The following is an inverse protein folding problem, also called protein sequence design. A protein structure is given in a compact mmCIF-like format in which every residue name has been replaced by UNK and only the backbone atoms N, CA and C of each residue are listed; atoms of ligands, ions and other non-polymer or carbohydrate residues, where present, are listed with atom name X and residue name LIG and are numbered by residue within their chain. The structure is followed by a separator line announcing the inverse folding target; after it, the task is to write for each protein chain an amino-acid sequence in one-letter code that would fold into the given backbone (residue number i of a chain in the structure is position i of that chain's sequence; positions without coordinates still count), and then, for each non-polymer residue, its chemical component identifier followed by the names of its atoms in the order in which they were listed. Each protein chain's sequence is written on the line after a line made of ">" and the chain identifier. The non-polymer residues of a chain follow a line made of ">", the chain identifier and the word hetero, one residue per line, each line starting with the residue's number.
data_IF_410179963871
#
_entry.id   IF_410179963871
#
_cell.length_a   1.000
_cell.length_b   1.000
_cell.length_c   1.000
_cell.angle_alpha   90.00
_cell.angle_beta   90.00
_cell.angle_gamma   90.00
#
_symmetry.space_group_name_H-M   'P 1'
#
loop_
_entity.id
_entity.type
_entity.pdbx_description
1 polymer ?
#
# COMPACT_ATOMS: atom_id res chain seq x y z
N UNK A 1 -12.21 42.76 -10.60
CA UNK A 1 -12.94 41.59 -10.26
C UNK A 1 -12.25 40.13 -10.40
N UNK A 2 -12.06 39.54 -8.97
CA UNK A 2 -11.02 38.77 -8.67
C UNK A 2 -11.38 37.55 -8.21
N UNK A 3 -11.64 36.36 -9.65
CA UNK A 3 -12.15 34.87 -9.43
C UNK A 3 -11.26 34.26 -8.84
N UNK A 4 -10.45 34.21 -7.67
CA UNK A 4 -10.10 33.05 -6.82
C UNK A 4 -10.28 31.94 -7.35
N UNK A 5 -10.09 30.99 -8.27
CA UNK A 5 -10.34 29.42 -8.77
C UNK A 5 -10.14 28.76 -7.25
N UNK A 6 -11.47 28.54 -6.60
CA UNK A 6 -11.39 27.20 -5.72
C UNK A 6 -11.07 25.98 -6.41
N UNK A 7 -9.98 25.72 -6.27
CA UNK A 7 -9.16 24.59 -6.80
C UNK A 7 -9.21 23.35 -5.87
N UNK A 8 -10.55 22.89 -5.88
CA UNK A 8 -11.13 21.63 -4.94
C UNK A 8 -9.79 21.09 -4.02
N UNK A 9 -9.81 20.88 -2.69
CA UNK A 9 -8.39 20.03 -2.10
C UNK A 9 -8.70 18.55 -2.34
N UNK A 10 -10.14 17.97 -2.97
CA UNK A 10 -10.39 16.93 -2.93
C UNK A 10 -9.55 15.62 -3.45
N UNK A 11 -8.63 16.19 -4.61
CA UNK A 11 -8.14 14.82 -5.07
C UNK A 11 -7.05 14.25 -4.14
N UNK A 12 -6.35 15.32 -3.44
CA UNK A 12 -5.20 14.63 -2.46
C UNK A 12 -5.55 13.65 -1.29
N UNK A 13 -6.73 13.44 -1.55
CA UNK A 13 -7.04 11.97 -0.73
C UNK A 13 -7.40 10.81 -1.32
N UNK A 14 -7.50 10.50 -2.20
CA UNK A 14 -7.29 9.72 -3.15
C UNK A 14 -6.39 8.56 -3.30
N UNK A 15 -5.25 9.34 -3.67
CA UNK A 15 -3.87 8.19 -3.22
C UNK A 15 -3.60 7.23 -1.60
N UNK A 16 -3.78 8.43 -1.11
CA UNK A 16 -3.86 8.03 0.62
C UNK A 16 -4.54 7.03 1.13
N UNK A 17 -5.92 7.26 0.36
CA UNK A 17 -6.52 6.14 0.61
C UNK A 17 -6.48 4.64 0.36
N UNK A 18 -6.03 4.72 -0.40
CA UNK A 18 -5.40 3.58 -1.51
C UNK A 18 -4.42 2.84 -1.41
N UNK A 19 -3.52 3.55 -0.98
CA UNK A 19 -2.00 3.25 -0.46
C UNK A 19 -2.37 2.73 1.39
N UNK A 20 -3.22 3.46 2.09
CA UNK A 20 -3.78 3.14 3.55
C UNK A 20 -4.45 1.55 3.07
N UNK A 21 -5.03 1.44 2.13
CA UNK A 21 -5.77 -0.12 2.16
C UNK A 21 -4.69 -1.25 1.35
N UNK A 22 -3.57 -0.62 0.63
CA UNK A 22 -2.59 -1.48 0.56
C UNK A 22 -1.98 -2.13 1.41
N UNK A 23 -1.21 -0.90 2.63
CA UNK A 23 -0.85 -1.17 3.92
C UNK A 23 -1.29 -2.56 4.45
N UNK A 24 -3.14 -2.23 4.60
CA UNK A 24 -3.92 -2.54 5.35
C UNK A 24 -3.97 -4.39 5.35
N UNK A 25 -3.95 -4.68 3.63
CA UNK A 25 -4.07 -5.85 3.26
C UNK A 25 -2.74 -6.55 3.89
N UNK A 26 -1.38 -5.55 3.43
CA UNK A 26 -0.46 -6.53 3.75
C UNK A 26 -0.55 -6.59 4.97
N UNK A 27 -0.37 -5.76 6.24
CA UNK A 27 -0.83 -6.07 7.19
C UNK A 27 -1.61 -7.57 7.35
N UNK A 28 -2.91 -7.51 7.04
CA UNK A 28 -3.84 -8.37 7.34
C UNK A 28 -3.11 -9.99 6.99
N UNK A 29 -2.08 -9.66 5.78
CA UNK A 29 -1.28 -10.83 5.24
C UNK A 29 0.04 -11.46 6.35
N UNK A 30 0.27 -10.56 6.91
CA UNK A 30 1.30 -10.59 7.87
C UNK A 30 0.37 -11.72 9.34
N UNK A 31 -0.64 -10.86 9.49
CA UNK A 31 -1.42 -11.66 11.02
C UNK A 31 -2.22 -12.99 10.33
N UNK A 32 -1.97 -12.99 9.48
CA UNK A 32 -2.89 -14.41 8.58
C UNK A 32 -1.40 -15.45 8.65
N UNK A 33 -0.40 -15.22 8.12
CA UNK A 33 0.45 -15.75 8.13
C UNK A 33 1.48 -16.55 9.91
N UNK A 34 1.30 -15.24 10.62
CA UNK A 34 0.95 -15.77 11.84
C UNK A 34 0.45 -16.66 12.58
N UNK A 35 -1.16 -16.81 11.94
CA UNK A 35 -2.29 -18.07 12.20
C UNK A 35 -1.63 -19.21 11.73
N UNK A 36 -0.55 -19.32 10.94
CA UNK A 36 -0.31 -20.39 9.97
C UNK A 36 -1.25 -20.43 8.92
N UNK A 37 -1.83 -19.62 8.24
CA UNK A 37 -2.87 -19.50 6.92
C UNK A 37 -2.12 -18.62 5.95
N UNK A 38 -0.68 -19.56 5.46
CA UNK A 38 0.10 -18.62 4.30
C UNK A 38 -0.73 -18.48 3.02
N UNK A 39 -1.91 -19.12 2.40
CA UNK A 39 -2.52 -19.20 1.61
C UNK A 39 -3.23 -17.78 1.59
N UNK A 40 -4.23 -17.79 2.61
CA UNK A 40 -4.91 -16.41 2.78
C UNK A 40 -3.79 -15.14 2.83
N UNK A 41 -2.40 -15.43 3.75
CA UNK A 41 -1.45 -14.65 3.51
C UNK A 41 -0.74 -13.91 2.33
N UNK A 42 0.12 -15.05 1.23
CA UNK A 42 -0.28 -14.79 0.07
C UNK A 42 -1.27 -14.28 -0.92
N UNK A 43 -2.17 -14.46 -1.02
CA UNK A 43 -3.08 -13.34 -1.23
C UNK A 43 -3.45 -12.21 -1.06
N UNK A 44 -3.22 -11.79 0.48
CA UNK A 44 -3.52 -10.67 0.93
C UNK A 44 -2.14 -9.79 0.43
N UNK A 45 -1.18 -10.38 0.68
CA UNK A 45 0.23 -9.77 0.10
C UNK A 45 0.21 -9.46 -1.79
N UNK A 46 -0.33 -10.24 -2.29
CA UNK A 46 -0.54 -9.91 -3.72
C UNK A 46 -1.23 -8.98 -4.17
N UNK A 47 -2.66 -8.97 -3.21
CA UNK A 47 -3.80 -8.23 -3.01
C UNK A 47 -2.76 -6.14 -3.00
N UNK A 48 -2.31 -6.42 -2.04
CA UNK A 48 -1.23 -5.23 -1.15
C UNK A 48 -0.12 -4.58 -2.47
N UNK A 49 0.71 -5.55 -2.82
CA UNK A 49 1.74 -4.97 -3.86
C UNK A 49 0.75 -4.62 -5.30
N UNK A 50 -0.57 -5.64 -5.80
CA UNK A 50 -1.20 -4.82 -6.80
C UNK A 50 -1.41 -3.33 -6.85
N UNK A 51 -2.30 -3.19 -5.55
CA UNK A 51 -2.86 -1.65 -5.12
C UNK A 51 -1.70 -0.47 -4.95
N UNK A 52 -0.76 -1.18 -4.25
CA UNK A 52 0.55 0.02 -4.15
C UNK A 52 0.98 0.39 -5.72
N UNK A 53 0.91 -1.04 -6.63
CA UNK A 53 1.42 -0.01 -8.08
C UNK A 53 0.38 0.28 -9.05
N UNK A 54 -1.35 0.28 -8.39
CA UNK A 54 -2.02 0.61 -9.06
C UNK A 54 -1.78 2.30 -8.91
N UNK A 55 -1.73 2.68 -7.50
CA UNK A 55 -1.71 4.18 -6.95
C UNK A 55 -0.65 4.47 -7.01
N UNK A 56 0.52 4.22 -6.94
CA UNK A 56 2.10 4.80 -7.58
C UNK A 56 1.77 5.40 -8.69
N UNK A 57 0.80 4.41 -9.88
CA UNK A 57 0.81 4.67 -11.39
C UNK A 57 -0.06 5.72 -11.62
N UNK A 58 -1.62 5.53 -10.96
CA UNK A 58 -2.67 6.72 -10.67
C UNK A 58 -2.36 8.26 -10.42
N UNK A 59 -1.38 7.59 -9.53
CA UNK A 59 -1.06 8.85 -8.61
C UNK A 59 -0.22 9.94 -9.73
N UNK A 60 1.07 9.32 -10.20
CA UNK A 60 1.96 9.77 -10.72
C UNK A 60 1.46 10.42 -12.62
N UNK A 61 0.54 9.81 -12.57
CA UNK A 61 -0.78 10.40 -14.03
C UNK A 61 -1.43 11.47 -13.95
N UNK A 62 -1.75 11.31 -12.83
CA UNK A 62 -2.50 12.92 -12.44
C UNK A 62 -1.91 14.15 -11.66
N UNK A 63 -0.57 13.69 -11.75
CA UNK A 63 -0.05 14.84 -11.47
C UNK A 63 -0.14 15.44 -10.05
N UNK A 64 -1.43 14.54 -9.01
CA UNK A 64 -1.53 14.70 -8.14
C UNK A 64 -0.38 14.34 -6.45
N UNK A 65 0.61 14.39 -6.96
CA UNK A 65 1.81 14.28 -6.20
C UNK A 65 2.58 14.87 -5.24
N UNK A 66 1.56 14.84 -3.69
CA UNK A 66 2.90 15.58 -2.70
C UNK A 66 3.58 15.02 -2.20
N UNK A 67 4.64 15.55 -1.59
CA UNK A 67 5.93 15.70 -1.07
C UNK A 67 5.37 14.54 -0.22
N UNK A 68 4.46 14.29 0.25
CA UNK A 68 3.79 13.35 1.84
C UNK A 68 3.62 11.66 1.11
N UNK A 69 2.94 12.36 -0.28
CA UNK A 69 2.33 10.90 -0.71
C UNK A 69 3.81 10.37 -1.52
N UNK A 70 4.92 10.47 -1.96
CA UNK A 70 5.80 10.29 -2.43
C UNK A 70 6.62 9.40 -1.43
N UNK A 71 6.61 10.19 -0.13
CA UNK A 71 7.54 9.43 1.40
C UNK A 71 6.21 8.03 1.47
N UNK A 72 5.09 8.35 1.29
CA UNK A 72 4.45 7.23 1.39
C UNK A 72 3.83 5.99 0.77
N UNK A 73 4.27 6.56 0.00
CA UNK A 73 4.38 5.62 -1.89
C UNK A 73 5.68 4.55 -1.05
N UNK A 74 6.75 5.37 -0.74
CA UNK A 74 8.13 4.64 -1.01
C UNK A 74 8.34 4.15 0.67
N UNK A 75 7.29 4.28 1.45
CA UNK A 75 7.09 3.60 2.92
C UNK A 75 6.52 1.78 2.55
N UNK A 76 5.24 2.24 1.92
CA UNK A 76 4.32 1.22 1.24
C UNK A 76 4.92 0.39 -0.06
N UNK A 77 5.88 0.70 -0.40
CA UNK A 77 7.03 -0.45 -1.08
C UNK A 77 8.41 -1.01 -0.14
N UNK A 78 8.25 -0.56 0.72
CA UNK A 78 9.39 -1.13 1.61
C UNK A 78 8.83 -1.94 2.16
N UNK A 79 7.58 -2.11 2.89
CA UNK A 79 6.59 -2.95 3.39
C UNK A 79 5.97 -3.96 2.22
N UNK A 80 5.78 -3.94 1.50
CA UNK A 80 5.21 -4.71 -0.01
C UNK A 80 6.34 -5.58 -0.26
N UNK A 81 7.14 -5.11 -0.47
CA UNK A 81 8.74 -6.07 -1.32
C UNK A 81 9.75 -6.66 0.09
N UNK A 82 9.90 -5.79 0.79
CA UNK A 82 10.49 -5.84 1.95
C UNK A 82 10.18 -6.72 2.91
N UNK A 83 9.23 -6.13 3.71
CA UNK A 83 8.89 -6.64 4.89
C UNK A 83 7.96 -8.02 5.37
N UNK A 84 6.86 -7.66 4.46
CA UNK A 84 5.82 -8.72 4.26
C UNK A 84 5.97 -9.90 3.72
N UNK A 85 7.08 -10.13 2.62
CA UNK A 85 7.58 -11.05 2.10
C UNK A 85 8.50 -12.39 2.99
N UNK A 86 9.41 -10.96 3.68
CA UNK A 86 10.70 -11.90 4.36
C UNK A 86 9.75 -12.68 5.53
N UNK A 87 8.81 -11.53 6.59
CA UNK A 87 7.80 -12.24 7.36
C UNK A 87 7.01 -13.23 7.13
N UNK A 88 5.84 -13.99 5.86
CA UNK A 88 5.60 -15.12 5.46
C UNK A 88 6.74 -16.47 5.24
N UNK A 89 7.92 -16.00 4.54
CA UNK A 89 8.99 -16.75 4.37
C UNK A 89 9.53 -17.52 6.15
N UNK A 90 9.80 -16.14 6.90
CA UNK A 90 10.12 -17.00 8.53
C UNK A 90 8.86 -17.43 8.72
N UNK A 91 7.75 -17.27 9.27
CA UNK A 91 6.53 -17.63 9.55
C UNK A 91 6.69 -19.27 8.85
N UNK A 92 6.74 -19.19 7.52
CA UNK A 92 7.00 -20.78 7.50
C UNK A 92 7.74 -21.49 7.39
N UNK A 93 8.86 -20.97 7.72
CA UNK A 93 9.90 -21.71 7.91
C UNK A 93 9.86 -22.47 10.06
N UNK A 94 9.41 -21.26 10.34
CA UNK A 94 9.50 -21.46 12.00
C UNK A 94 7.92 -22.77 12.18
N UNK A 95 7.09 -22.73 11.19
CA UNK A 95 5.64 -23.35 11.46
C UNK A 95 5.88 -25.00 10.85
N UNK A 96 7.13 -25.10 10.41
CA UNK A 96 7.24 -26.63 10.00
C UNK A 96 8.09 -27.82 10.80
#
# INVERSE_FOLDING_TARGET
>A
MNKKQLKGRGIYLLPNLFTTFGIFCGFYGMVASISGNFADAAFALFIAMLMDAFDGRVARMTGTESAFGAEYDSLADIVSFGVAPALIVYNWAELQ
#
